data_IF_461693377934
#
_entry.id   IF_461693377934
#
_cell.length_a   1.000
_cell.length_b   1.000
_cell.length_c   1.000
_cell.angle_alpha   90.00
_cell.angle_beta   90.00
_cell.angle_gamma   90.00
#
_symmetry.space_group_name_H-M   'P 1'
#
loop_
_entity.id
_entity.type
_entity.pdbx_description
1 polymer ?
#
# COMPACT_ATOMS: atom_id res chain seq x y z
N UNK A 1 -12.47 -0.70 3.71
CA UNK A 1 -11.49 -1.71 3.05
C UNK A 1 -10.10 -1.76 3.47
N UNK A 2 -9.31 -2.91 3.34
CA UNK A 2 -7.95 -3.08 3.76
C UNK A 2 -7.65 -3.70 3.28
N UNK A 3 -6.00 -3.15 2.79
CA UNK A 3 -5.29 -3.28 2.39
C UNK A 3 -3.80 -3.74 3.11
N UNK A 4 -3.22 -5.10 3.13
CA UNK A 4 -2.24 -5.46 3.63
C UNK A 4 -1.01 -5.85 2.78
N UNK A 5 0.26 -5.14 2.53
CA UNK A 5 1.27 -4.80 2.01
C UNK A 5 2.36 -5.31 2.59
N UNK A 6 2.61 -6.32 2.16
CA UNK A 6 4.32 -7.26 2.64
C UNK A 6 5.41 -6.87 1.48
N UNK A 7 6.56 -6.81 1.76
CA UNK A 7 7.40 -6.09 1.45
C UNK A 7 8.22 -7.46 1.86
N UNK A 8 9.17 -7.77 0.61
CA UNK A 8 10.53 -8.81 0.40
C UNK A 8 11.85 -8.29 -0.29
N UNK A 9 12.66 -7.81 0.50
CA UNK A 9 13.75 -7.68 -0.81
C UNK A 9 13.58 -5.90 -0.54
N UNK A 10 13.00 -5.12 -0.01
CA UNK A 10 12.99 -3.89 -0.53
C UNK A 10 14.39 -3.40 -0.84
N UNK A 11 14.55 -3.10 -1.85
CA UNK A 11 15.72 -1.95 -2.33
C UNK A 11 15.74 -0.37 -1.89
N UNK A 12 14.70 0.07 -1.45
CA UNK A 12 14.35 1.47 -0.91
C UNK A 12 14.14 1.86 0.91
N UNK A 13 14.31 2.61 1.34
CA UNK A 13 13.55 2.76 2.59
C UNK A 13 12.05 2.32 2.76
N UNK A 14 11.80 1.92 3.43
CA UNK A 14 10.13 1.52 4.00
C UNK A 14 9.47 2.74 4.04
N UNK A 15 9.98 3.63 4.72
CA UNK A 15 9.34 5.02 4.98
C UNK A 15 9.25 5.88 3.58
N UNK A 16 9.81 5.74 2.74
CA UNK A 16 9.44 6.46 1.26
C UNK A 16 8.49 6.02 0.24
N UNK A 17 7.99 4.29 0.82
CA UNK A 17 7.05 3.94 0.13
C UNK A 17 5.88 4.79 0.81
N UNK A 18 5.78 4.21 2.07
CA UNK A 18 5.16 5.04 3.31
C UNK A 18 4.53 6.83 2.70
N UNK A 19 5.75 7.42 2.96
CA UNK A 19 4.84 8.42 2.24
C UNK A 19 4.45 8.61 0.78
N UNK A 20 4.95 8.22 0.31
CA UNK A 20 4.62 7.86 -1.35
C UNK A 20 2.98 7.51 -1.76
N UNK A 21 2.77 6.48 -0.73
CA UNK A 21 1.26 6.02 -0.66
C UNK A 21 0.55 6.72 0.17
N UNK A 22 1.25 7.62 1.23
CA UNK A 22 0.09 8.79 2.21
C UNK A 22 0.00 9.90 0.91
N UNK A 23 0.98 10.29 -0.03
CA UNK A 23 0.67 11.25 -1.06
C UNK A 23 -0.73 10.78 -1.99
N UNK A 24 -0.33 9.52 -2.58
CA UNK A 24 -1.45 9.13 -3.50
C UNK A 24 -2.80 8.79 -2.72
N UNK A 25 -3.03 8.69 -1.58
CA UNK A 25 -4.29 7.98 -0.93
C UNK A 25 -4.56 9.26 0.20
N UNK A 26 -3.89 10.38 0.78
CA UNK A 26 -4.36 11.40 1.25
C UNK A 26 -6.08 12.07 1.39
N UNK A 27 -6.55 11.36 0.37
CA UNK A 27 -7.98 12.08 0.21
C UNK A 27 -9.05 10.53 0.67
N UNK A 28 -8.37 9.55 0.01
CA UNK A 28 -9.29 8.40 -0.23
C UNK A 28 -8.87 6.99 1.03
N UNK A 29 -7.95 7.51 1.90
CA UNK A 29 -7.84 6.58 3.14
C UNK A 29 -6.74 6.83 3.90
N UNK A 30 -5.96 6.25 4.82
CA UNK A 30 -4.92 6.22 5.92
C UNK A 30 -4.35 5.04 5.57
N UNK A 31 -3.32 5.75 5.50
CA UNK A 31 -1.83 4.63 5.59
C UNK A 31 -1.51 4.36 6.63
N UNK A 32 -1.23 2.91 7.27
CA UNK A 32 -0.86 2.73 8.98
C UNK A 32 0.36 1.62 8.90
N UNK A 33 1.50 2.13 9.27
CA UNK A 33 2.84 1.85 9.39
C UNK A 33 2.85 0.66 10.38
N UNK A 34 2.49 -0.25 10.02
CA UNK A 34 2.84 -1.31 10.96
C UNK A 34 4.20 -2.10 11.12
N UNK A 35 5.67 -1.72 11.96
CA UNK A 35 6.47 -2.70 11.89
C UNK A 35 7.24 -2.92 11.16
N UNK A 36 8.18 -2.37 11.21
CA UNK A 36 10.17 -3.02 10.55
C UNK A 36 10.26 -4.26 10.77
N UNK A 37 9.77 -5.28 11.35
CA UNK A 37 10.22 -6.64 11.76
C UNK A 37 11.25 -7.51 10.87
N UNK A 38 12.59 -7.57 11.49
CA UNK A 38 13.60 -9.06 11.04
C UNK A 38 13.65 -9.52 9.38
N UNK A 39 13.29 -8.38 8.45
CA UNK A 39 13.70 -8.89 7.07
C UNK A 39 12.29 -8.35 6.05
N UNK A 40 11.37 -8.63 7.25
CA UNK A 40 10.12 -8.11 5.99
C UNK A 40 9.50 -6.38 7.25
N UNK A 41 9.09 -5.78 6.02
CA UNK A 41 8.42 -5.01 6.17
C UNK A 41 6.78 -4.91 5.95
N UNK A 42 5.94 -4.39 6.71
CA UNK A 42 4.09 -4.28 6.51
C UNK A 42 3.65 -2.87 6.30
N UNK A 43 2.94 -2.65 5.64
CA UNK A 43 2.66 -1.61 5.19
C UNK A 43 0.83 -1.36 4.94
N UNK A 44 -0.01 -1.69 5.92
CA UNK A 44 -1.63 -1.42 5.93
C UNK A 44 -2.04 -0.40 5.42
N UNK A 45 -3.06 -0.43 4.41
CA UNK A 45 -3.92 0.90 3.82
C UNK A 45 -5.21 0.62 4.25
N UNK A 46 -5.73 1.44 4.58
CA UNK A 46 -7.28 1.59 4.90
C UNK A 46 -7.74 2.40 4.17
N UNK A 47 -8.78 2.12 3.20
CA UNK A 47 -9.45 2.71 2.36
C UNK A 47 -10.81 3.61 2.76
N UNK A 48 -10.90 4.55 3.14
CA UNK A 48 -12.20 5.05 3.41
C UNK A 48 -13.05 5.26 1.98
N UNK A 49 -13.93 4.34 2.18
CA UNK A 49 -14.83 4.50 0.40
C UNK A 49 -15.90 3.48 0.97
N UNK A 50 -17.53 3.82 0.43
CA UNK A 50 -18.14 2.85 0.17
C UNK A 50 -18.14 1.55 -0.14
N UNK A 51 -18.41 0.48 0.03
CA UNK A 51 -18.11 -0.73 -0.52
C UNK A 51 -18.59 -0.96 -1.99
N UNK A 52 -18.77 0.11 -3.19
CA UNK A 52 -18.58 0.08 -4.28
C UNK A 52 -17.37 -0.76 -4.82
N UNK A 53 -17.43 -1.98 -5.52
CA UNK A 53 -16.46 -2.81 -5.89
C UNK A 53 -15.72 -1.62 -7.26
N UNK A 54 -16.40 -1.06 -7.64
CA UNK A 54 -15.26 0.08 -8.66
C UNK A 54 -14.60 1.03 -7.83
N UNK A 55 -14.53 1.43 -6.69
CA UNK A 55 -13.62 2.30 -5.74
C UNK A 55 -13.12 1.57 -5.63
N UNK A 56 -13.18 0.26 -5.05
CA UNK A 56 -12.12 -0.87 -4.50
C UNK A 56 -10.97 -0.99 -5.89
N UNK A 57 -11.43 -1.39 -7.14
CA UNK A 57 -10.97 -1.30 -8.25
C UNK A 57 -9.70 -0.46 -8.87
N UNK A 58 -10.36 1.15 -8.48
CA UNK A 58 -9.57 2.20 -8.86
C UNK A 58 -8.27 2.72 -8.06
N UNK A 59 -8.52 2.27 -6.38
CA UNK A 59 -7.91 2.45 -5.40
C UNK A 59 -6.43 1.42 -5.57
N UNK A 60 -7.01 -0.10 -5.61
CA UNK A 60 -6.14 -0.42 -6.21
C UNK A 60 -5.16 -1.41 -7.43
N UNK A 61 -5.50 -0.61 -8.50
CA UNK A 61 -4.99 0.24 -9.64
C UNK A 61 -3.84 1.63 -9.07
N UNK A 62 -4.27 2.58 -8.43
CA UNK A 62 -3.60 3.69 -8.04
C UNK A 62 -2.40 3.00 -7.06
N UNK A 63 -2.75 2.07 -6.18
CA UNK A 63 -1.77 1.39 -5.64
C UNK A 63 -0.51 1.16 -6.21
N UNK A 64 -0.65 0.03 -7.25
CA UNK A 64 -0.17 -0.08 -8.24
C UNK A 64 0.74 0.80 -8.98
N UNK A 65 -0.07 1.66 -9.13
CA UNK A 65 0.74 2.24 -10.12
C UNK A 65 2.37 3.10 -8.73
N UNK A 66 1.45 3.75 -7.61
CA UNK A 66 2.96 4.06 -6.96
C UNK A 66 4.14 2.92 -6.65
N UNK A 67 3.76 1.75 -6.31
CA UNK A 67 4.45 0.79 -6.13
C UNK A 67 5.42 0.40 -7.73
N UNK A 68 5.03 0.65 -8.78
CA UNK A 68 5.69 0.56 -9.76
C UNK A 68 6.55 1.62 -10.61
N UNK A 69 6.25 3.03 -9.88
CA UNK A 69 6.98 4.17 -9.80
C UNK A 69 7.97 4.35 -9.20
N UNK A 70 7.68 3.88 -8.19
CA UNK A 70 9.10 3.60 -7.32
C UNK A 70 9.79 1.71 -7.06
N UNK A 71 9.13 1.11 -8.14
CA UNK A 71 9.79 0.00 -8.65
C UNK A 71 10.01 -1.04 -7.80
N UNK A 72 9.06 -1.38 -6.81
CA UNK A 72 8.97 -1.98 -5.81
C UNK A 72 7.92 -3.09 -5.82
N UNK A 73 7.11 -2.81 -7.03
CA UNK A 73 5.78 -3.96 -7.49
C UNK A 73 6.35 -5.34 -7.05
N UNK A 74 7.43 -5.93 -7.64
CA UNK A 74 7.84 -6.71 -7.70
C UNK A 74 8.29 -8.01 -5.83
N UNK A 75 8.40 -6.69 -5.09
CA UNK A 75 8.94 -6.66 -3.87
C UNK A 75 7.75 -6.85 -2.99
N UNK A 76 6.44 -6.34 -3.71
CA UNK A 76 5.44 -6.17 -2.86
C UNK A 76 4.01 -7.38 -3.05
N UNK A 77 4.03 -8.00 -1.83
CA UNK A 77 2.84 -8.94 -2.14
C UNK A 77 1.62 -8.19 -1.60
N UNK A 78 0.36 -8.07 -2.30
CA UNK A 78 -0.93 -7.37 -1.61
C UNK A 78 -1.82 -8.48 -1.14
N UNK A 79 -2.37 -8.37 0.00
CA UNK A 79 -3.71 -9.24 0.07
C UNK A 79 -4.32 -7.75 0.77
N UNK A 80 -5.84 -8.43 0.32
CA UNK A 80 -7.17 -7.43 0.38
C UNK A 80 -7.96 -8.45 1.14
N UNK A 81 -8.70 -7.68 2.49
CA UNK A 81 -9.59 -7.38 3.05
C UNK A 81 -10.87 -6.99 2.90
N UNK A 82 -12.22 -7.43 2.97
CA UNK A 82 -13.29 -6.70 2.85
C UNK A 82 -13.18 -5.98 4.35
#
# INVERSE_FOLDING_TARGET
MFVEIVFVGLPIDRDEVEEALEAAFELDGEIIGAGSGMGRCHLDLEIEGDSETTATTAALERLRAVLSDLGVSNCAALNVSE
#
